data_IF_534329546756
#
_entry.id   IF_534329546756
#
_cell.length_a   1.000
_cell.length_b   1.000
_cell.length_c   1.000
_cell.angle_alpha   90.00
_cell.angle_beta   90.00
_cell.angle_gamma   90.00
#
_symmetry.space_group_name_H-M   'P 1'
#
loop_
_entity.id
_entity.type
_entity.pdbx_description
1 polymer ?
#
# COMPACT_ATOMS: atom_id res chain seq x y z
N UNK A 1 17.86 29.86 -45.88
CA UNK A 1 17.93 28.79 -45.44
C UNK A 1 17.26 28.41 -43.84
N UNK A 2 15.47 28.93 -44.14
CA UNK A 2 14.36 28.35 -42.57
C UNK A 2 13.75 27.05 -42.77
N UNK A 3 13.68 26.34 -43.60
CA UNK A 3 12.96 25.09 -43.33
C UNK A 3 12.98 23.89 -42.76
N UNK A 4 14.78 23.62 -41.99
CA UNK A 4 15.55 22.39 -41.51
C UNK A 4 15.08 22.72 -39.87
N UNK A 5 14.67 24.28 -39.33
CA UNK A 5 14.26 24.14 -37.79
C UNK A 5 13.24 24.13 -37.28
N UNK A 6 12.41 24.48 -38.05
CA UNK A 6 11.21 23.93 -37.69
C UNK A 6 10.40 22.70 -37.71
N UNK A 7 11.05 22.10 -38.40
CA UNK A 7 10.99 20.46 -38.53
C UNK A 7 11.53 19.43 -37.10
N UNK A 8 12.49 20.27 -37.15
CA UNK A 8 13.13 19.44 -35.13
C UNK A 8 12.68 20.05 -34.30
N UNK A 9 12.15 21.32 -34.27
CA UNK A 9 11.09 21.72 -33.01
C UNK A 9 9.52 21.30 -32.67
N UNK A 10 8.98 20.82 -34.03
CA UNK A 10 7.68 20.44 -34.14
C UNK A 10 8.36 18.88 -33.66
N UNK A 11 8.88 18.12 -33.74
CA UNK A 11 9.19 16.36 -33.47
C UNK A 11 9.44 16.95 -31.75
N UNK A 12 10.79 17.84 -31.29
CA UNK A 12 10.41 17.73 -29.52
C UNK A 12 9.28 17.89 -29.17
N UNK A 13 8.49 19.14 -29.45
CA UNK A 13 7.08 19.31 -29.17
C UNK A 13 6.32 17.94 -28.90
N UNK A 14 6.48 17.37 -30.19
CA UNK A 14 5.72 15.55 -30.01
C UNK A 14 6.46 15.34 -29.48
N UNK A 15 7.30 15.06 -29.08
CA UNK A 15 8.29 13.79 -28.03
C UNK A 15 7.68 14.02 -26.66
N UNK A 16 8.07 15.23 -26.57
CA UNK A 16 7.59 15.96 -25.06
C UNK A 16 5.99 15.83 -24.56
N UNK A 17 4.98 16.13 -25.72
CA UNK A 17 3.66 15.94 -25.33
C UNK A 17 3.56 14.41 -25.34
N UNK A 18 4.07 13.32 -25.82
CA UNK A 18 4.02 11.67 -25.45
C UNK A 18 4.38 11.39 -24.41
N UNK A 19 5.35 12.39 -23.77
CA UNK A 19 6.26 11.42 -22.37
C UNK A 19 5.08 12.03 -21.11
N UNK A 20 4.07 13.26 -21.43
CA UNK A 20 3.39 14.00 -20.44
C UNK A 20 2.35 13.25 -20.92
N UNK A 21 1.64 12.07 -21.53
CA UNK A 21 0.58 11.40 -21.97
C UNK A 21 0.85 10.85 -20.91
N UNK A 22 1.37 9.85 -20.10
CA UNK A 22 1.18 8.57 -19.61
C UNK A 22 1.76 8.56 -17.74
N UNK A 23 1.11 10.39 -17.60
CA UNK A 23 1.10 10.36 -15.65
C UNK A 23 -0.21 10.13 -15.07
N UNK A 24 -1.43 10.07 -15.72
CA UNK A 24 -2.53 9.52 -14.70
C UNK A 24 -2.45 8.06 -14.59
N UNK A 25 -1.07 7.78 -13.70
CA UNK A 25 -1.88 6.46 -13.07
C UNK A 25 -3.20 6.34 -12.22
N UNK A 26 -4.02 6.13 -13.19
CA UNK A 26 -5.29 5.91 -12.43
C UNK A 26 -5.33 5.15 -11.39
N UNK A 27 -5.69 5.98 -10.18
CA UNK A 27 -5.44 5.89 -8.68
C UNK A 27 -6.59 4.70 -8.61
N UNK A 28 -6.89 3.82 -8.57
CA UNK A 28 -7.94 2.52 -8.21
C UNK A 28 -7.72 2.61 -6.47
N UNK A 29 -8.63 3.00 -6.09
CA UNK A 29 -9.15 2.96 -4.68
C UNK A 29 -9.02 1.67 -3.86
N UNK A 30 -8.60 0.81 -3.18
CA UNK A 30 -8.38 -0.34 -2.29
C UNK A 30 -9.21 -0.40 -1.04
N UNK A 31 -9.88 -1.72 -1.46
CA UNK A 31 -10.93 -2.08 -0.41
C UNK A 31 -10.11 -3.03 0.88
N UNK A 32 -11.25 -3.19 1.63
CA UNK A 32 -11.01 -5.06 2.85
C UNK A 32 -10.88 -6.07 2.01
N UNK A 33 -11.72 -5.88 0.80
CA UNK A 33 -11.57 -7.29 0.17
C UNK A 33 -10.13 -6.97 -0.83
N UNK A 34 -9.54 -5.83 -1.27
CA UNK A 34 -7.94 -5.82 -2.06
C UNK A 34 -7.22 -6.25 -1.06
N UNK A 35 -7.40 -5.98 0.30
CA UNK A 35 -6.42 -6.27 1.51
C UNK A 35 -6.20 -7.93 1.54
N UNK A 36 -7.35 -8.54 1.75
CA UNK A 36 -7.68 -9.55 2.26
C UNK A 36 -6.96 -10.81 1.23
N UNK A 37 -7.55 -10.11 0.11
CA UNK A 37 -7.29 -11.07 -1.02
C UNK A 37 -5.76 -10.88 -1.53
N UNK A 38 -5.19 -9.55 -1.38
CA UNK A 38 -3.74 -9.46 -1.15
C UNK A 38 -2.59 -10.19 -0.58
N UNK A 39 -3.57 -10.70 0.90
CA UNK A 39 -2.59 -11.44 2.13
C UNK A 39 -2.97 -12.56 1.42
N UNK A 40 -3.89 -13.03 1.13
CA UNK A 40 -4.17 -14.69 0.60
C UNK A 40 -3.24 -15.00 -0.50
N UNK A 41 -3.08 -14.31 -1.26
CA UNK A 41 -1.80 -14.40 -2.43
C UNK A 41 -0.40 -14.35 -1.68
N UNK A 42 -0.11 -13.40 -1.10
CA UNK A 42 0.87 -13.59 -0.39
C UNK A 42 1.62 -14.08 0.89
N UNK A 43 0.33 -14.91 1.10
CA UNK A 43 0.85 -15.73 2.17
C UNK A 43 0.93 -17.36 1.63
N UNK A 44 0.52 -17.30 0.78
CA UNK A 44 0.93 -18.32 -0.24
C UNK A 44 2.28 -18.10 -0.82
N UNK A 45 2.52 -17.16 -1.88
CA UNK A 45 3.61 -16.55 -2.32
C UNK A 45 4.90 -16.88 -1.66
N UNK A 46 4.57 -16.07 -0.32
CA UNK A 46 6.12 -16.57 0.54
C UNK A 46 5.58 -17.76 1.67
N UNK A 47 4.78 -18.73 1.30
CA UNK A 47 4.59 -20.12 2.00
C UNK A 47 4.95 -20.22 3.02
N UNK A 48 4.12 -18.94 3.77
CA UNK A 48 3.79 -18.88 5.43
C UNK A 48 3.40 -19.72 6.06
N UNK A 49 3.54 -20.20 7.10
CA UNK A 49 3.17 -21.64 8.22
C UNK A 49 1.58 -21.23 8.50
N UNK A 50 0.75 -21.96 8.59
CA UNK A 50 -0.46 -22.06 8.89
C UNK A 50 -0.63 -21.47 9.97
N UNK A 51 -0.05 -21.90 10.95
CA UNK A 51 0.46 -21.58 12.53
C UNK A 51 0.23 -19.15 13.09
N UNK A 52 0.62 -18.78 11.47
CA UNK A 52 0.26 -17.38 11.11
C UNK A 52 -0.77 -16.83 11.04
N UNK A 53 -1.70 -17.80 10.12
CA UNK A 53 -3.11 -17.47 10.24
C UNK A 53 -4.06 -16.71 11.12
N UNK A 54 -4.36 -17.31 12.57
CA UNK A 54 -4.88 -16.80 13.79
C UNK A 54 -4.24 -15.50 13.98
N UNK A 55 -2.98 -15.28 14.16
CA UNK A 55 -2.06 -13.84 14.62
C UNK A 55 -2.82 -13.02 13.60
N UNK A 56 -2.76 -13.32 12.18
CA UNK A 56 -2.91 -12.05 11.08
C UNK A 56 -3.87 -11.65 11.12
N UNK A 57 -4.91 -12.56 11.53
CA UNK A 57 -6.70 -11.94 11.56
C UNK A 57 -6.73 -11.48 12.71
N UNK A 58 -5.86 -11.85 14.10
CA UNK A 58 -5.86 -11.04 14.91
C UNK A 58 -5.12 -9.41 15.15
N UNK A 59 -4.43 -9.15 14.11
CA UNK A 59 -3.78 -8.09 13.39
C UNK A 59 -2.11 -8.17 14.41
N UNK A 60 -1.42 -9.63 14.81
CA UNK A 60 -0.46 -9.86 15.66
C UNK A 60 0.83 -10.22 14.41
N UNK A 61 1.08 -9.17 13.44
CA UNK A 61 2.40 -9.69 12.71
C UNK A 61 3.23 -9.47 13.56
N UNK A 62 4.22 -10.41 13.94
CA UNK A 62 6.01 -10.52 14.53
C UNK A 62 7.10 -10.17 13.69
N UNK A 63 8.02 -9.33 14.30
CA UNK A 63 8.57 -9.07 14.02
C UNK A 63 9.97 -10.02 13.50
N UNK A 64 9.60 -11.00 12.17
CA UNK A 64 10.20 -12.22 11.94
C UNK A 64 10.24 -11.70 10.36
N UNK A 65 11.69 -12.62 9.53
CA UNK A 65 11.88 -12.09 8.45
C UNK A 65 10.81 -12.57 7.21
N UNK A 66 10.42 -13.69 7.05
CA UNK A 66 9.11 -14.51 6.56
C UNK A 66 7.92 -13.09 6.94
N UNK A 67 7.53 -12.68 8.08
CA UNK A 67 6.48 -11.88 8.05
C UNK A 67 6.81 -10.26 7.77
N UNK A 68 7.88 -9.92 7.22
CA UNK A 68 8.42 -8.47 6.56
C UNK A 68 8.50 -8.65 4.86
N UNK A 69 8.36 -10.01 4.67
CA UNK A 69 8.38 -10.17 3.35
C UNK A 69 6.93 -10.48 3.15
N UNK A 70 5.92 -10.94 3.89
CA UNK A 70 4.86 -10.76 3.66
C UNK A 70 3.96 -9.75 3.89
N UNK A 71 4.07 -8.85 4.66
CA UNK A 71 3.61 -7.25 4.69
C UNK A 71 4.59 -6.50 3.78
N UNK A 72 5.72 -6.70 3.33
CA UNK A 72 6.09 -5.74 1.91
C UNK A 72 5.13 -6.64 0.43
N UNK A 73 4.85 -7.57 0.50
CA UNK A 73 4.28 -8.20 -1.18
C UNK A 73 3.01 -7.70 -0.77
N UNK A 74 2.17 -7.69 -0.07
CA UNK A 74 0.83 -6.97 0.36
C UNK A 74 0.62 -5.72 -0.10
N UNK A 75 1.64 -4.80 0.66
CA UNK A 75 1.66 -3.10 0.45
C UNK A 75 2.09 -3.08 -0.86
N UNK A 76 2.88 -3.86 -2.16
CA UNK A 76 3.43 -3.81 -3.14
C UNK A 76 2.50 -4.26 -4.20
N UNK A 77 1.85 -5.55 -3.88
CA UNK A 77 0.30 -5.91 -4.40
C UNK A 77 -0.67 -4.91 -4.97
N UNK A 78 -0.83 -4.15 -3.46
CA UNK A 78 -1.67 -2.89 -3.54
C UNK A 78 -1.47 -1.32 -4.24
N UNK A 79 -0.27 -1.88 -4.37
CA UNK A 79 0.66 -0.36 -4.97
C UNK A 79 0.67 1.09 -4.24
N UNK A 80 0.63 0.39 -2.82
CA UNK A 80 0.68 1.57 -1.63
C UNK A 80 1.45 1.31 -0.64
N UNK A 81 3.08 0.95 -1.66
CA UNK A 81 3.98 0.89 -1.27
C UNK A 81 5.43 0.94 -2.47
N UNK A 82 6.04 1.54 -2.17
CA UNK A 82 7.37 1.89 -3.27
C UNK A 82 8.78 1.82 -2.68
N UNK A 83 9.57 0.64 -3.39
CA UNK A 83 10.76 0.33 -2.75
C UNK A 83 12.23 1.48 -2.33
N UNK A 84 11.51 2.92 -3.25
CA UNK A 84 12.27 4.26 -3.05
C UNK A 84 11.97 5.11 -2.39
N UNK A 85 10.40 5.25 -2.10
CA UNK A 85 9.88 6.06 -1.58
C UNK A 85 8.90 5.51 0.10
N UNK A 86 8.88 4.72 -0.14
CA UNK A 86 8.07 3.79 0.99
C UNK A 86 6.44 3.63 0.81
N UNK A 87 5.88 3.94 1.90
CA UNK A 87 4.51 4.36 1.64
C UNK A 87 4.12 5.27 0.45
N UNK A 88 2.80 5.61 -0.29
CA UNK A 88 1.93 5.87 -1.07
C UNK A 88 1.12 6.82 -0.18
N UNK A 89 1.61 7.70 0.43
CA UNK A 89 0.54 8.47 1.82
C UNK A 89 -0.17 9.07 1.41
N UNK A 90 -0.43 9.60 -0.21
CA UNK A 90 -1.58 10.59 -0.81
C UNK A 90 -2.93 9.74 -0.42
N UNK A 91 -2.53 8.12 -1.25
CA UNK A 91 -3.43 7.49 -1.95
C UNK A 91 -3.93 6.18 -0.43
N UNK A 92 -2.74 6.09 0.69
CA UNK A 92 -3.43 5.46 2.14
C UNK A 92 -4.37 6.96 2.59
N UNK A 93 -3.76 8.13 2.56
CA UNK A 93 -4.75 8.97 2.90
C UNK A 93 -5.93 8.64 2.40
N UNK A 94 -6.60 9.01 1.32
CA UNK A 94 -7.60 9.22 0.09
C UNK A 94 -8.33 7.81 0.49
N UNK A 95 -7.40 6.76 1.05
CA UNK A 95 -8.27 5.56 1.82
C UNK A 95 -9.52 5.81 3.07
N UNK A 96 -9.19 6.62 4.00
CA UNK A 96 -9.36 7.15 5.06
C UNK A 96 -10.29 8.62 5.13
N UNK A 97 -10.14 9.13 4.11
CA UNK A 97 -10.66 10.40 4.24
C UNK A 97 -12.21 10.78 4.46
N UNK A 98 -12.70 9.86 4.94
CA UNK A 98 -14.21 9.86 6.00
C UNK A 98 -14.26 10.20 7.33
N UNK A 99 -13.26 9.17 7.59
CA UNK A 99 -12.60 9.11 8.93
C UNK A 99 -11.77 10.31 9.60
N UNK A 100 -11.17 11.22 8.81
CA UNK A 100 -10.65 12.04 9.04
C UNK A 100 -10.07 13.33 7.75
N UNK A 101 -9.46 14.42 8.16
CA UNK A 101 -8.75 15.15 7.00
C UNK A 101 -7.90 14.92 6.54
N UNK A 102 -7.01 14.92 6.09
CA UNK A 102 -5.70 14.94 5.31
C UNK A 102 -4.79 15.43 6.21
N UNK A 103 -4.94 16.34 6.87
CA UNK A 103 -4.00 16.91 7.97
C UNK A 103 -3.45 16.12 9.30
N UNK A 104 -4.49 14.95 9.20
CA UNK A 104 -4.43 14.15 10.43
C UNK A 104 -3.99 12.90 9.82
N UNK A 105 -3.92 12.54 9.13
CA UNK A 105 -3.75 11.16 8.23
C UNK A 105 -2.16 11.53 7.43
N UNK A 106 -1.94 12.57 6.76
CA UNK A 106 -0.73 12.75 6.25
C UNK A 106 0.38 13.09 7.23
N UNK A 107 1.12 13.51 8.21
CA UNK A 107 1.67 13.40 8.95
C UNK A 107 1.92 12.21 9.68
N UNK A 108 0.94 11.50 10.47
CA UNK A 108 1.00 9.88 11.02
C UNK A 108 1.37 8.87 10.14
N UNK A 109 1.12 8.87 8.77
CA UNK A 109 1.73 7.80 7.69
C UNK A 109 2.98 8.61 7.23
N UNK A 110 3.24 9.93 7.00
CA UNK A 110 4.37 10.20 6.80
C UNK A 110 5.57 9.66 7.55
N UNK A 111 5.62 9.96 8.97
CA UNK A 111 6.21 10.45 9.99
C UNK A 111 6.44 8.86 10.31
N UNK A 112 5.70 7.73 10.17
CA UNK A 112 5.88 6.47 10.19
C UNK A 112 6.36 5.64 9.31
N UNK A 113 6.33 6.09 8.44
CA UNK A 113 7.62 5.96 6.80
C UNK A 113 8.82 6.33 6.83
N UNK A 114 8.96 7.47 7.08
CA UNK A 114 10.54 8.44 7.45
C UNK A 114 10.99 8.07 8.16
N UNK A 115 10.28 7.82 9.62
CA UNK A 115 11.53 7.06 10.67
C UNK A 115 12.06 5.96 10.59
N UNK A 116 11.27 5.01 9.60
CA UNK A 116 12.11 3.70 9.35
C UNK A 116 12.98 3.63 8.11
N UNK A 117 13.05 4.72 7.39
CA UNK A 117 13.41 4.64 6.43
C UNK A 117 14.77 4.08 6.03
N UNK A 118 15.78 3.90 7.06
CA UNK A 118 17.02 3.85 6.73
C UNK A 118 17.32 2.04 6.89
N UNK A 119 16.07 1.60 7.47
CA UNK A 119 16.57 0.37 7.27
C UNK A 119 16.56 -0.52 5.92
N UNK A 120 16.72 -1.65 5.81
CA UNK A 120 17.02 -2.49 4.66
C UNK A 120 15.19 -2.36 4.04
N UNK A 121 14.62 -2.57 3.18
CA UNK A 121 14.22 -1.94 2.17
C UNK A 121 12.19 -3.03 3.08
N UNK A 122 12.78 -4.34 2.89
CA UNK A 122 11.85 -5.14 3.33
C UNK A 122 11.37 -5.05 5.27
N UNK A 123 12.22 -4.72 6.28
CA UNK A 123 12.27 -3.99 7.44
C UNK A 123 11.98 -2.40 7.47
N UNK A 124 11.92 -2.11 6.67
CA UNK A 124 11.49 -0.37 6.34
C UNK A 124 10.02 -0.57 5.97
N UNK A 125 9.83 -1.47 5.39
CA UNK A 125 8.05 -1.59 4.96
C UNK A 125 7.39 -2.09 6.20
N UNK A 126 8.08 -3.26 7.11
CA UNK A 126 7.59 -3.75 8.09
C UNK A 126 7.32 -2.64 9.10
N UNK A 127 8.28 -2.20 9.91
CA UNK A 127 8.64 -1.18 10.31
C UNK A 127 7.66 0.22 10.34
N UNK A 128 7.18 0.75 9.60
CA UNK A 128 6.51 1.44 8.78
C UNK A 128 5.01 1.35 8.98
N UNK A 129 4.87 -0.14 8.94
CA UNK A 129 3.43 -0.48 8.64
C UNK A 129 2.44 -0.96 10.25
N UNK A 130 3.89 -1.45 10.80
CA UNK A 130 3.35 -1.77 12.77
C UNK A 130 3.46 -0.46 12.80
N UNK A 131 4.15 0.64 12.72
CA UNK A 131 3.95 2.24 13.46
C UNK A 131 2.39 2.09 12.86
N UNK A 132 1.75 2.66 11.32
CA UNK A 132 0.52 2.99 11.16
C UNK A 132 -0.55 1.88 12.05
N UNK A 133 -0.17 0.67 11.88
CA UNK A 133 -1.29 -0.17 12.40
C UNK A 133 -1.52 0.00 14.19
N UNK A 134 -0.38 1.25 15.12
CA UNK A 134 -0.11 1.09 16.60
C UNK A 134 -0.85 2.69 16.39
N UNK A 135 -1.33 3.15 15.31
CA UNK A 135 -1.34 4.54 15.03
C UNK A 135 -3.27 4.53 14.94
N UNK A 136 -3.80 5.92 15.24
CA UNK A 136 -5.19 6.00 14.62
C UNK A 136 -5.76 5.59 13.14
N UNK A 137 -5.11 5.76 12.65
CA UNK A 137 -5.30 5.11 11.18
C UNK A 137 -5.49 3.53 11.33
N UNK A 138 -4.11 2.95 12.29
CA UNK A 138 -4.50 1.65 12.26
C UNK A 138 -5.43 1.10 12.97
N UNK A 139 -6.13 1.63 13.93
CA UNK A 139 -7.29 1.30 14.85
C UNK A 139 -8.67 1.42 13.76
N UNK A 140 -8.80 2.17 12.64
CA UNK A 140 -9.88 2.19 12.21
C UNK A 140 -9.47 1.19 10.62
N UNK A 141 -8.35 0.57 10.32
CA UNK A 141 -7.61 0.46 9.50
C UNK A 141 -8.06 -1.75 10.29
N UNK A 142 -7.82 -1.45 11.43
CA UNK A 142 -8.46 -2.94 12.29
C UNK A 142 -10.71 -3.22 12.37
N UNK A 143 -10.44 -2.33 12.77
CA UNK A 143 -12.16 -1.95 12.83
C UNK A 143 -12.75 -2.74 10.89
N UNK A 144 -12.28 -1.96 10.35
CA UNK A 144 -12.79 -2.01 8.84
C UNK A 144 -12.31 -3.36 8.09
N UNK A 145 -11.06 -3.95 8.30
CA UNK A 145 -10.65 -5.23 8.06
C UNK A 145 -11.37 -6.52 8.98
N UNK A 146 -11.25 -5.80 10.22
CA UNK A 146 -12.31 -6.70 11.26
C UNK A 146 -13.83 -7.15 11.13
N UNK A 147 -14.22 -6.33 10.61
CA UNK A 147 -15.84 -6.41 9.99
C UNK A 147 -15.84 -7.21 8.75
N UNK A 148 -14.63 -6.83 7.87
CA UNK A 148 -14.84 -7.64 6.88
C UNK A 148 -14.30 -8.91 6.45
N UNK A 149 -13.61 -10.02 7.47
CA UNK A 149 -13.30 -10.94 8.40
C UNK A 149 -14.51 -11.50 8.67
N UNK A 150 -15.15 -10.79 9.63
CA UNK A 150 -16.07 -11.07 10.41
C UNK A 150 -17.59 -12.09 9.18
N UNK A 151 -17.90 -10.89 8.31
CA UNK A 151 -18.17 -11.06 7.39
C UNK A 151 -18.10 -12.67 6.05
N UNK A 152 -16.83 -12.69 5.84
CA UNK A 152 -16.25 -13.66 5.20
C UNK A 152 -16.34 -15.03 5.99
N UNK A 153 -15.90 -14.93 7.31
CA UNK A 153 -16.31 -16.39 8.00
C UNK A 153 -17.96 -16.81 8.05
N UNK A 154 -18.36 -15.80 8.69
CA UNK A 154 -19.85 -16.40 8.64
C UNK A 154 -20.62 -16.57 7.16
N UNK A 155 -20.05 -15.68 6.04
CA UNK A 155 -20.56 -16.46 4.75
C UNK A 155 -20.36 -17.89 4.61
N UNK A 156 -18.76 -18.16 4.79
CA UNK A 156 -18.82 -19.59 4.63
C UNK A 156 -19.57 -20.40 5.53
N UNK A 157 -19.48 -20.59 6.65
CA UNK A 157 -20.53 -21.18 7.34
C UNK A 157 -21.99 -21.34 6.95
N UNK A 158 -22.49 -20.67 6.01
CA UNK A 158 -23.79 -20.30 5.64
C UNK A 158 -24.15 -21.47 4.16
N UNK A 159 -22.41 -21.10 3.40
CA UNK A 159 -22.40 -21.76 2.11
C UNK A 159 -22.29 -23.17 2.24
#
# INVERSE_FOLDING_TARGET
MPQAMKCTAFVFVILFAALFAHINADYEEKTEDDFLSAGERCFQRERLAASYQRRFDNFDYPDEEPVQRYVHCIWTELKLWNDRTGFNVEHIAALYRDKANTEVLVPILSDCNRNAQNEPTLKWCYRAFKCVLNSRVGQWFKEDVGRKLEERRVGNHVA
#
